data_IF_656353597175
#
_entry.id   IF_656353597175
#
_cell.length_a   1.000
_cell.length_b   1.000
_cell.length_c   1.000
_cell.angle_alpha   90.00
_cell.angle_beta   90.00
_cell.angle_gamma   90.00
#
_symmetry.space_group_name_H-M   'P 1'
#
loop_
_entity.id
_entity.type
_entity.pdbx_description
1 polymer ?
#
# COMPACT_ATOMS: atom_id res chain seq x y z
N UNK A 1 14.53 25.05 20.46
CA UNK A 1 14.05 23.99 19.91
C UNK A 1 14.44 23.04 19.19
N UNK A 2 14.77 22.35 19.48
CA UNK A 2 15.96 20.93 18.69
C UNK A 2 15.62 20.12 17.64
N UNK A 3 15.81 20.93 16.28
CA UNK A 3 15.54 20.11 15.17
C UNK A 3 15.95 19.02 14.77
N UNK A 4 16.12 17.89 15.46
CA UNK A 4 16.62 16.18 15.25
C UNK A 4 16.76 15.92 13.33
N UNK A 5 18.36 16.63 13.22
CA UNK A 5 18.15 16.31 11.52
C UNK A 5 18.66 14.81 11.70
N UNK A 6 17.49 13.95 10.73
CA UNK A 6 17.00 13.09 10.78
C UNK A 6 18.41 12.90 10.32
N UNK A 7 19.30 11.74 10.67
CA UNK A 7 20.62 11.29 10.11
C UNK A 7 20.17 10.68 8.97
N UNK A 8 20.78 10.49 7.56
CA UNK A 8 20.93 10.40 6.38
C UNK A 8 20.63 8.36 6.67
N UNK A 9 21.02 7.83 7.27
CA UNK A 9 21.47 6.51 7.82
C UNK A 9 19.90 6.49 8.28
N UNK A 10 18.80 6.94 8.57
CA UNK A 10 17.35 6.57 9.09
C UNK A 10 16.70 7.15 8.09
N UNK A 11 16.97 7.60 6.60
CA UNK A 11 15.70 7.45 5.52
C UNK A 11 15.61 6.07 5.31
N UNK A 12 14.11 6.46 5.34
CA UNK A 12 13.19 5.16 4.67
C UNK A 12 13.14 5.63 2.56
N UNK A 13 13.64 5.07 1.84
CA UNK A 13 12.80 4.86 0.77
C UNK A 13 12.02 4.61 0.51
N UNK A 14 10.92 4.77 -0.63
CA UNK A 14 10.49 4.53 -0.80
C UNK A 14 9.78 3.87 -2.30
N UNK A 15 9.98 2.88 -2.55
CA UNK A 15 9.75 2.26 -4.24
C UNK A 15 7.87 2.58 -4.12
N UNK A 16 7.30 2.98 -5.30
CA UNK A 16 6.00 3.29 -5.59
C UNK A 16 5.62 2.42 -7.00
N UNK A 17 4.86 1.98 -6.66
CA UNK A 17 3.93 0.82 -7.69
C UNK A 17 2.52 1.09 -7.78
N UNK A 18 2.44 1.45 -8.95
CA UNK A 18 0.43 1.42 -9.53
C UNK A 18 -0.10 0.43 -9.94
N UNK A 19 -0.94 -0.08 -9.25
CA UNK A 19 -2.02 -1.19 -9.45
C UNK A 19 -3.33 -0.91 -9.71
N UNK A 20 -3.73 -0.74 -11.31
CA UNK A 20 -4.71 -0.39 -11.77
C UNK A 20 -5.83 -2.02 -11.17
N UNK A 21 -7.00 -1.94 -10.35
CA UNK A 21 -7.72 -2.39 -9.94
C UNK A 21 -9.29 -2.04 -10.83
N UNK A 22 -9.47 -1.24 -11.38
CA UNK A 22 -10.48 -0.81 -11.87
C UNK A 22 -10.96 -2.09 -13.08
N UNK A 23 -12.12 -2.87 -12.75
CA UNK A 23 -13.28 -3.69 -13.39
C UNK A 23 -12.81 -5.07 -13.05
N UNK A 24 -11.51 -5.45 -12.23
CA UNK A 24 -10.71 -6.53 -11.73
C UNK A 24 -11.40 -7.45 -10.84
N UNK A 25 -12.00 -6.31 -9.86
CA UNK A 25 -12.71 -7.07 -8.26
C UNK A 25 -14.14 -6.51 -8.21
N UNK A 26 -14.99 -7.36 -7.93
CA UNK A 26 -15.86 -6.93 -7.30
C UNK A 26 -16.42 -6.13 -6.25
N UNK A 27 -17.02 -5.02 -6.24
CA UNK A 27 -17.49 -4.51 -4.87
C UNK A 27 -16.12 -3.22 -4.63
N UNK A 28 -15.24 -3.01 -5.69
CA UNK A 28 -14.42 -2.07 -5.64
C UNK A 28 -14.87 -0.75 -6.70
N UNK A 29 -15.88 -0.85 -7.29
CA UNK A 29 -16.54 -0.03 -8.57
C UNK A 29 -16.08 1.45 -8.41
N UNK A 30 -16.12 1.98 -6.53
CA UNK A 30 -15.43 3.31 -6.67
C UNK A 30 -13.90 3.28 -6.56
N UNK A 31 -13.24 2.64 -6.75
CA UNK A 31 -11.44 2.41 -6.16
C UNK A 31 -10.48 1.74 -7.45
N UNK A 32 -10.71 3.11 -8.30
CA UNK A 32 -10.17 2.52 -9.52
C UNK A 32 -8.15 2.36 -9.07
N UNK A 33 -7.37 2.55 -8.67
CA UNK A 33 -6.40 2.06 -8.79
C UNK A 33 -5.76 1.96 -6.75
N UNK A 34 -4.92 1.42 -6.81
CA UNK A 34 -3.94 1.13 -5.52
C UNK A 34 -2.31 1.37 -5.76
N UNK A 35 -1.87 2.38 -4.97
CA UNK A 35 -0.51 3.06 -4.83
C UNK A 35 -0.02 2.13 -3.44
N UNK A 36 1.12 0.82 -3.94
CA UNK A 36 1.72 0.33 -3.22
C UNK A 36 3.46 1.07 -3.03
N UNK A 37 3.68 1.28 -1.95
CA UNK A 37 4.58 2.10 -1.40
C UNK A 37 5.52 0.98 -0.39
N UNK A 38 6.54 0.62 -1.12
CA UNK A 38 7.44 -0.35 0.00
C UNK A 38 8.67 0.67 0.13
N UNK A 39 8.59 0.51 1.46
CA UNK A 39 9.65 0.81 2.18
C UNK A 39 11.52 0.25 1.82
N UNK A 40 12.06 1.17 1.87
CA UNK A 40 13.69 -0.03 2.06
C UNK A 40 14.75 1.31 3.27
N UNK A 41 15.37 0.42 3.81
CA UNK A 41 15.91 0.95 4.67
C UNK A 41 17.51 0.77 4.17
N UNK A 42 18.52 1.59 3.93
CA UNK A 42 20.16 1.10 3.34
C UNK A 42 19.79 0.07 2.25
N UNK A 43 19.04 0.90 1.29
CA UNK A 43 18.71 -0.44 -0.38
C UNK A 43 18.37 -1.99 -0.42
N UNK A 44 18.11 -1.80 1.46
CA UNK A 44 17.52 -3.40 1.90
C UNK A 44 16.15 -3.26 2.08
N UNK A 45 15.16 -4.09 1.51
CA UNK A 45 13.46 -4.57 1.65
C UNK A 45 13.39 -4.24 2.95
N UNK A 46 12.70 -3.31 3.76
CA UNK A 46 12.24 -2.90 4.86
C UNK A 46 11.03 -3.90 5.52
N UNK A 47 11.17 -4.89 5.71
CA UNK A 47 9.80 -5.74 6.23
C UNK A 47 9.02 -6.57 5.87
N UNK A 48 7.80 -6.94 5.40
CA UNK A 48 7.11 -7.43 4.75
C UNK A 48 6.08 -6.34 4.59
N UNK A 49 6.09 -5.10 5.06
CA UNK A 49 5.37 -3.68 5.64
C UNK A 49 5.21 -3.07 4.05
N UNK A 50 4.32 -3.23 3.49
CA UNK A 50 3.92 -1.81 2.56
C UNK A 50 2.78 -0.86 2.86
N UNK A 51 2.50 0.07 2.35
CA UNK A 51 1.49 1.54 2.73
C UNK A 51 0.85 1.43 1.40
N UNK A 52 -0.28 1.01 1.19
CA UNK A 52 -1.11 0.89 0.38
C UNK A 52 -2.09 1.93 0.21
N UNK A 53 -1.71 2.95 -0.48
CA UNK A 53 -2.92 4.23 -1.08
C UNK A 53 -3.98 4.09 -1.70
N UNK A 54 -5.31 4.22 -2.29
CA UNK A 54 -5.82 4.24 -3.57
C UNK A 54 -6.32 5.62 -3.84
N UNK A 55 -7.29 5.31 -5.05
CA UNK A 55 -7.96 6.44 -5.47
C UNK A 55 -9.33 6.51 -5.34
N UNK A 56 -9.99 7.25 -4.93
CA UNK A 56 -11.77 6.85 -4.90
C UNK A 56 -12.14 8.15 -5.82
N UNK A 57 -13.06 7.69 -6.94
CA UNK A 57 -13.90 8.40 -8.01
C UNK A 57 -13.06 9.24 -8.51
N UNK A 58 -11.71 8.70 -9.03
CA UNK A 58 -10.43 9.37 -9.88
C UNK A 58 -9.52 10.54 -8.80
N UNK A 59 -10.30 10.12 -7.19
CA UNK A 59 -9.21 11.17 -6.67
C UNK A 59 -8.58 10.49 -5.35
N UNK A 60 -7.03 10.50 -5.88
CA UNK A 60 -6.08 9.88 -4.93
C UNK A 60 -5.67 9.97 -2.93
N UNK A 61 -5.81 9.48 -2.69
CA UNK A 61 -6.04 9.30 -1.13
C UNK A 61 -4.47 9.53 -0.53
N UNK A 62 -4.29 10.31 -0.10
CA UNK A 62 -3.00 10.53 1.21
C UNK A 62 -3.17 10.24 2.20
N UNK A 63 -4.13 9.15 2.34
CA UNK A 63 -3.84 8.11 3.73
C UNK A 63 -3.68 6.74 2.95
N UNK A 64 -2.99 6.45 3.51
CA UNK A 64 -2.78 4.88 3.07
C UNK A 64 -2.29 3.85 3.97
N UNK A 65 -3.03 2.82 3.88
CA UNK A 65 -3.17 1.71 5.13
C UNK A 65 -1.89 0.53 4.79
N UNK A 66 -0.98 0.55 6.00
CA UNK A 66 -0.26 -0.61 6.00
C UNK A 66 -1.27 -2.31 6.19
N UNK A 67 -0.61 -2.62 5.26
CA UNK A 67 -0.52 -4.31 4.39
C UNK A 67 0.88 -5.00 4.63
N UNK A 68 0.61 -5.53 5.67
CA UNK A 68 1.39 -7.18 6.03
C UNK A 68 1.48 -8.16 4.41
N UNK A 69 2.21 -8.13 3.36
CA UNK A 69 2.20 -8.66 2.12
C UNK A 69 2.22 -10.34 2.19
N UNK A 70 3.07 -10.47 3.43
CA UNK A 70 3.41 -12.08 3.65
C UNK A 70 2.03 -12.68 3.92
N UNK A 71 1.43 -11.70 4.90
CA UNK A 71 0.17 -12.64 5.20
C UNK A 71 -1.05 -12.06 4.64
N UNK A 72 -1.04 -11.04 3.55
CA UNK A 72 -2.62 -10.63 2.97
C UNK A 72 -3.36 -9.33 3.78
N UNK A 73 -2.94 -8.93 4.58
CA UNK A 73 -3.85 -8.56 5.69
C UNK A 73 -3.55 -6.94 5.57
N UNK A 74 -4.46 -6.26 5.69
CA UNK A 74 -4.43 -4.70 6.39
C UNK A 74 -3.97 -4.64 8.03
N UNK A 75 -3.03 -3.53 8.29
CA UNK A 75 -2.81 -3.65 9.72
C UNK A 75 -4.04 -3.00 10.66
N UNK A 76 -4.10 -1.78 9.90
CA UNK A 76 -5.07 -0.86 10.71
C UNK A 76 -5.66 0.04 9.29
N UNK A 77 -6.92 -0.18 8.85
CA UNK A 77 -8.12 0.44 8.49
C UNK A 77 -8.76 1.26 9.38
N UNK A 78 -8.74 2.77 9.49
CA UNK A 78 -9.57 3.58 10.94
C UNK A 78 -11.18 3.59 9.85
N UNK A 79 -11.72 3.23 8.74
CA UNK A 79 -12.77 3.33 8.32
C UNK A 79 -13.35 2.25 7.88
N UNK A 80 -14.75 2.00 8.67
CA UNK A 80 -15.11 0.52 8.58
C UNK A 80 -15.83 0.54 7.44
N UNK A 81 -16.68 1.62 6.73
CA UNK A 81 -17.07 1.27 5.12
C UNK A 81 -16.05 0.72 4.42
N UNK A 82 -14.52 1.62 4.14
CA UNK A 82 -13.36 1.36 3.58
C UNK A 82 -12.89 -0.05 3.76
N UNK A 83 -12.84 -0.69 5.17
CA UNK A 83 -12.27 -1.29 5.41
C UNK A 83 -12.98 -3.08 5.03
N UNK A 84 -14.62 -2.57 5.13
CA UNK A 84 -15.01 -4.19 4.82
C UNK A 84 -15.08 -4.29 3.15
N UNK A 85 -14.82 -2.41 2.07
CA UNK A 85 -13.89 -2.76 1.00
C UNK A 85 -12.71 -3.46 0.62
N UNK A 86 -11.78 -2.75 1.20
CA UNK A 86 -10.42 -2.98 0.88
C UNK A 86 -10.11 -4.30 1.77
N UNK A 87 -10.63 -4.83 3.00
CA UNK A 87 -10.17 -6.16 3.45
C UNK A 87 -10.33 -7.34 2.70
N UNK A 88 -11.09 -7.76 1.96
CA UNK A 88 -11.53 -8.68 1.33
C UNK A 88 -10.59 -8.70 -0.57
N UNK A 89 -10.26 -7.51 -0.75
CA UNK A 89 -9.31 -7.32 -2.35
C UNK A 89 -7.62 -7.61 -1.55
N UNK A 90 -7.06 -7.21 -0.33
CA UNK A 90 -6.24 -7.66 0.59
C UNK A 90 -5.36 -8.95 -0.18
N UNK A 91 -5.93 -9.94 -0.20
CA UNK A 91 -5.12 -11.23 -1.12
C UNK A 91 -4.94 -11.19 -2.58
N UNK A 92 -5.72 -9.96 -3.43
CA UNK A 92 -5.64 -9.73 -4.48
C UNK A 92 -4.58 -8.83 -4.81
N UNK A 93 -4.25 -7.71 -3.97
CA UNK A 93 -2.93 -7.03 -3.98
C UNK A 93 -2.01 -7.30 -3.70
N UNK A 94 -1.82 -8.45 -2.76
CA UNK A 94 -1.21 -9.29 -2.74
C UNK A 94 -0.02 -9.94 -4.02
N UNK A 95 -1.14 -10.99 -4.65
CA UNK A 95 -0.96 -11.22 -5.94
C UNK A 95 -0.47 -10.62 -6.89
N UNK A 96 -0.57 -9.53 -7.50
CA UNK A 96 -0.53 -8.49 -7.89
C UNK A 96 0.70 -8.36 -7.89
N UNK A 97 1.14 -8.22 -6.60
CA UNK A 97 2.76 -7.45 -6.20
C UNK A 97 3.48 -9.00 -6.38
N UNK A 98 3.20 -10.07 -6.13
CA UNK A 98 4.25 -11.33 -6.54
C UNK A 98 4.53 -11.45 -7.72
N UNK A 99 3.24 -10.96 -8.82
CA UNK A 99 3.31 -11.65 -9.98
C UNK A 99 4.18 -10.57 -10.92
N UNK A 100 4.05 -9.20 -9.85
CA UNK A 100 5.11 -8.53 -10.62
C UNK A 100 6.37 -7.89 -10.15
N UNK A 101 6.26 -8.81 -9.12
CA UNK A 101 7.68 -9.43 -8.26
C UNK A 101 8.93 -10.02 -9.26
N UNK A 102 8.09 -11.27 -9.33
CA UNK A 102 8.52 -11.85 -10.72
C UNK A 102 8.79 -11.96 -11.60
N UNK A 103 8.67 -10.86 -12.35
CA UNK A 103 9.41 -10.20 -13.60
C UNK A 103 10.40 -9.29 -13.16
#
# INVERSE_FOLDING_TARGET
>A
MNIHKIQPANRVDYTMKTIDINGRVPGTDTIEFLRVERPYRHGKKFGPLVRVRYALNGVEQKKGFPLDVDKGIFLAIYDDELAETLRPIAPKIVAFLREHAAR
#
